data_IF_024458418221
#
_entry.id   IF_024458418221
#
_cell.length_a   1.000
_cell.length_b   1.000
_cell.length_c   1.000
_cell.angle_alpha   90.00
_cell.angle_beta   90.00
_cell.angle_gamma   90.00
#
_symmetry.space_group_name_H-M   'P 1'
#
loop_
_entity.id
_entity.type
_entity.pdbx_description
1 polymer ?
#
# COMPACT_ATOMS: atom_id res chain seq x y z
N UNK A 1 18.94 -9.55 8.46
CA UNK A 1 17.84 -9.51 8.20
C UNK A 1 17.57 -7.70 7.40
N UNK A 2 18.45 -6.90 8.08
CA UNK A 2 17.92 -5.13 7.68
C UNK A 2 18.80 -4.96 6.78
N UNK A 3 19.82 -5.54 6.52
CA UNK A 3 20.58 -5.91 4.87
C UNK A 3 20.11 -6.49 3.91
N UNK A 4 19.57 -7.24 4.30
CA UNK A 4 18.60 -8.21 2.60
C UNK A 4 17.60 -7.48 2.41
N UNK A 5 16.80 -6.63 3.38
CA UNK A 5 16.17 -5.49 3.20
C UNK A 5 16.51 -4.51 2.41
N UNK A 6 17.44 -3.66 2.59
CA UNK A 6 18.08 -2.77 2.11
C UNK A 6 18.67 -3.22 0.90
N UNK A 7 19.44 -3.86 0.95
CA UNK A 7 20.05 -5.06 -0.62
C UNK A 7 18.23 -5.20 -1.21
N UNK A 8 17.59 -5.79 -1.21
CA UNK A 8 16.43 -5.92 -2.15
C UNK A 8 15.69 -4.22 -2.44
N UNK A 9 15.40 -3.50 -1.51
CA UNK A 9 14.89 -1.96 -1.86
C UNK A 9 15.60 -1.63 -2.70
N UNK A 10 17.11 -1.21 -2.60
CA UNK A 10 18.09 -0.67 -3.49
C UNK A 10 17.75 -1.12 -4.91
N UNK A 11 18.09 -2.31 -5.14
CA UNK A 11 18.29 -3.32 -6.55
C UNK A 11 16.61 -2.79 -6.92
N UNK A 12 15.55 -3.24 -6.12
CA UNK A 12 14.32 -3.13 -6.94
C UNK A 12 14.09 -1.83 -7.63
N UNK A 13 14.45 -0.71 -6.52
CA UNK A 13 14.28 0.81 -6.63
C UNK A 13 15.22 1.36 -8.03
N UNK A 14 16.33 0.61 -8.12
CA UNK A 14 17.36 1.20 -9.51
C UNK A 14 16.73 0.57 -10.31
N UNK A 15 16.15 -0.93 -10.65
CA UNK A 15 15.29 -1.40 -11.76
C UNK A 15 14.38 -0.34 -12.07
N UNK A 16 13.41 -0.43 -11.15
CA UNK A 16 11.83 0.45 -11.50
C UNK A 16 13.01 1.70 -11.99
N UNK A 17 13.48 2.66 -11.81
CA UNK A 17 14.44 3.79 -12.48
C UNK A 17 15.21 3.35 -13.64
N UNK A 18 15.68 2.36 -14.29
CA UNK A 18 16.12 2.12 -15.33
C UNK A 18 15.05 1.70 -16.45
N UNK A 19 13.44 1.41 -16.11
CA UNK A 19 12.63 1.23 -16.77
C UNK A 19 11.36 2.44 -17.25
N UNK A 20 11.83 3.08 -15.95
CA UNK A 20 10.79 4.41 -16.11
C UNK A 20 10.99 5.16 -14.93
N UNK A 21 11.86 6.31 -14.79
CA UNK A 21 12.56 7.20 -14.13
C UNK A 21 11.46 8.35 -13.80
N UNK A 22 10.56 8.17 -14.17
CA UNK A 22 9.35 8.86 -14.01
C UNK A 22 8.61 8.79 -12.76
N UNK A 23 8.22 7.42 -12.24
CA UNK A 23 7.72 7.09 -11.52
C UNK A 23 8.39 7.30 -10.00
N UNK A 24 7.13 7.63 -8.47
CA UNK A 24 7.88 7.93 -7.69
C UNK A 24 7.70 6.30 -6.88
N UNK A 25 9.20 6.23 -6.55
CA UNK A 25 9.40 5.30 -5.71
C UNK A 25 8.90 5.25 -4.44
N UNK A 26 8.19 4.80 -3.47
CA UNK A 26 7.75 4.88 -2.23
C UNK A 26 8.69 3.47 -1.35
N UNK A 27 9.04 3.90 -0.29
CA UNK A 27 9.86 2.74 0.37
C UNK A 27 8.47 2.45 1.24
N UNK A 28 8.69 1.09 1.46
CA UNK A 28 7.49 0.14 2.28
C UNK A 28 7.07 0.90 3.48
N UNK A 29 5.84 0.44 3.94
CA UNK A 29 5.42 1.71 5.25
C UNK A 29 5.93 0.93 5.96
N UNK A 30 6.47 1.82 6.83
CA UNK A 30 7.51 1.43 8.25
C UNK A 30 6.59 1.37 9.54
N UNK A 31 5.91 0.49 10.15
CA UNK A 31 5.23 0.20 11.40
C UNK A 31 6.47 -1.13 12.25
N UNK A 32 6.69 -0.37 13.07
CA UNK A 32 6.49 0.62 14.04
C UNK A 32 7.02 1.95 13.64
N UNK A 33 6.34 3.42 13.49
CA UNK A 33 6.99 4.72 13.17
C UNK A 33 8.44 4.53 13.82
N UNK A 34 9.54 4.62 13.11
CA UNK A 34 11.05 5.14 14.08
C UNK A 34 12.19 5.57 13.17
N UNK A 35 12.31 6.64 13.54
CA UNK A 35 13.59 7.70 12.89
C UNK A 35 14.48 7.05 13.21
N UNK A 36 14.72 6.24 14.26
CA UNK A 36 16.26 5.25 14.16
C UNK A 36 16.50 4.06 13.22
N UNK A 37 15.58 3.88 12.91
CA UNK A 37 15.44 2.46 11.59
C UNK A 37 15.57 3.05 10.64
N UNK A 38 14.66 4.26 10.22
CA UNK A 38 15.55 5.53 8.57
C UNK A 38 16.49 5.55 8.97
N UNK A 39 17.43 6.33 9.57
CA UNK A 39 18.29 6.44 9.76
C UNK A 39 19.48 5.69 9.53
N UNK A 40 19.07 4.22 10.02
CA UNK A 40 20.18 2.73 9.64
C UNK A 40 19.60 2.75 8.30
N UNK A 41 18.33 2.64 7.84
CA UNK A 41 18.01 2.33 6.35
C UNK A 41 18.94 3.38 5.37
N UNK A 42 18.97 4.60 5.72
CA UNK A 42 20.08 5.65 4.92
C UNK A 42 21.33 5.16 5.05
N UNK A 43 21.89 5.04 6.38
CA UNK A 43 23.21 4.64 6.16
C UNK A 43 23.71 3.02 5.65
N UNK A 44 22.59 2.90 5.10
CA UNK A 44 22.69 1.65 3.98
C UNK A 44 22.06 1.91 2.79
N UNK A 45 22.09 3.23 2.00
CA UNK A 45 22.18 3.67 0.98
C UNK A 45 21.06 3.14 -0.04
N UNK A 46 19.61 3.28 1.05
CA UNK A 46 18.14 3.22 1.03
C UNK A 46 17.72 4.19 0.08
N UNK A 47 17.96 4.62 0.79
CA UNK A 47 17.14 6.85 0.68
C UNK A 47 17.44 6.85 -0.89
N UNK A 48 18.81 6.63 -1.47
CA UNK A 48 19.41 6.98 -3.12
C UNK A 48 18.37 6.16 -3.97
N UNK A 49 17.32 5.10 -3.67
CA UNK A 49 16.30 4.32 -4.14
C UNK A 49 15.09 4.07 -3.99
N UNK A 50 14.71 5.65 -3.64
CA UNK A 50 13.52 6.21 -2.77
C UNK A 50 13.30 7.22 -3.36
N UNK A 51 11.92 7.90 -3.39
CA UNK A 51 11.70 9.09 -3.33
C UNK A 51 10.73 9.69 -2.31
N UNK A 52 10.19 8.28 -1.87
CA UNK A 52 9.23 8.94 -0.99
C UNK A 52 9.44 7.98 0.65
N UNK A 53 9.24 8.11 1.71
CA UNK A 53 9.43 7.86 3.07
C UNK A 53 7.64 7.15 3.54
N UNK A 54 7.42 6.20 3.71
CA UNK A 54 6.01 5.82 4.22
C UNK A 54 6.00 5.27 5.60
N UNK A 55 5.06 5.56 6.41
CA UNK A 55 4.54 5.01 7.40
C UNK A 55 3.20 4.73 7.71
N UNK A 56 2.78 3.38 8.19
CA UNK A 56 1.90 3.07 8.68
C UNK A 56 1.38 2.85 10.17
N UNK A 57 -0.03 3.36 10.39
CA UNK A 57 -0.36 3.60 11.98
C UNK A 57 -1.65 3.49 12.07
N UNK A 58 -1.73 2.43 13.48
CA UNK A 58 -3.26 2.02 14.05
C UNK A 58 -3.22 2.23 15.08
N UNK A 59 -3.54 3.15 15.57
CA UNK A 59 -3.80 3.65 17.30
C UNK A 59 -5.05 3.73 18.06
N UNK A 60 -5.34 3.32 18.65
CA UNK A 60 -6.15 2.66 19.26
C UNK A 60 -6.37 0.87 18.86
N UNK A 61 -5.76 0.11 18.07
CA UNK A 61 -6.06 -1.02 17.66
C UNK A 61 -4.03 -1.95 18.12
N UNK A 62 -3.47 -0.91 17.44
CA UNK A 62 -2.20 -2.34 18.16
C UNK A 62 -1.14 -1.18 17.97
N UNK A 63 -1.08 0.00 17.79
CA UNK A 63 0.01 0.80 18.21
C UNK A 63 -0.12 1.33 19.76
N UNK A 64 0.92 1.60 20.47
CA UNK A 64 0.27 2.45 21.54
C UNK A 64 0.79 3.39 21.67
N UNK A 65 0.37 4.37 20.66
CA UNK A 65 0.45 5.90 20.92
C UNK A 65 -1.33 5.93 21.04
N UNK A 66 -1.33 7.45 21.19
CA UNK A 66 -2.61 8.32 20.88
C UNK A 66 -2.64 8.97 19.54
N UNK A 67 -4.14 8.57 19.19
CA UNK A 67 -4.70 9.09 17.45
C UNK A 67 -3.77 10.20 17.32
N UNK A 68 -3.89 11.31 18.41
CA UNK A 68 -3.74 12.76 18.72
C UNK A 68 -2.38 12.97 18.51
N UNK A 69 -1.29 11.88 18.38
CA UNK A 69 0.47 11.97 18.40
C UNK A 69 0.38 12.21 16.92
N UNK A 70 -0.45 11.14 15.88
CA UNK A 70 -0.32 11.26 14.45
C UNK A 70 0.72 12.49 14.12
N UNK A 71 0.45 13.78 14.17
CA UNK A 71 1.27 15.05 14.10
C UNK A 71 2.80 15.07 14.00
N UNK A 72 2.66 14.62 15.34
CA UNK A 72 4.02 14.47 15.77
C UNK A 72 5.04 13.14 15.29
N UNK A 73 4.16 12.18 14.78
CA UNK A 73 5.07 10.85 14.42
C UNK A 73 5.51 11.30 12.73
N UNK A 74 4.28 11.69 11.99
CA UNK A 74 4.89 12.70 10.75
C UNK A 74 5.78 13.32 10.92
N UNK A 75 6.03 14.19 11.67
CA UNK A 75 6.98 15.30 12.18
C UNK A 75 8.36 14.80 12.37
N UNK A 76 8.65 13.57 13.57
CA UNK A 76 9.91 12.63 13.93
C UNK A 76 10.48 12.33 12.22
N UNK A 77 9.24 11.77 11.60
CA UNK A 77 10.16 11.01 10.30
C UNK A 77 10.73 12.10 9.41
N UNK A 78 10.14 13.45 9.18
CA UNK A 78 10.39 14.57 8.44
C UNK A 78 11.41 15.39 9.26
N UNK A 79 11.89 15.00 10.43
CA UNK A 79 12.72 15.80 10.84
C UNK A 79 14.29 14.60 11.01
N UNK A 80 14.33 13.80 10.56
CA UNK A 80 15.23 12.59 9.94
C UNK A 80 15.37 12.43 8.29
N UNK A 81 14.83 13.45 7.18
CA UNK A 81 14.80 12.99 6.03
C UNK A 81 14.18 14.45 5.17
N UNK A 82 14.68 14.13 4.30
CA UNK A 82 14.32 15.61 3.45
C UNK A 82 13.09 15.26 2.37
N UNK A 83 12.64 13.98 2.12
CA UNK A 83 12.31 13.37 1.65
C UNK A 83 10.50 13.59 2.04
N UNK A 84 9.46 13.42 0.85
CA UNK A 84 8.30 13.24 1.48
C UNK A 84 7.68 12.13 2.14
N UNK A 85 7.19 12.53 3.10
CA UNK A 85 6.78 11.13 4.26
C UNK A 85 4.88 11.22 3.64
N UNK A 86 4.58 9.81 3.19
CA UNK A 86 3.29 9.82 3.16
C UNK A 86 2.69 8.53 4.25
N UNK A 87 1.24 8.87 4.62
CA UNK A 87 0.90 7.77 5.44
C UNK A 87 0.06 7.10 4.30
N UNK A 88 0.75 5.53 4.78
CA UNK A 88 0.18 4.80 3.11
C UNK A 88 -0.98 3.51 3.45
N UNK A 89 -0.91 3.49 5.14
CA UNK A 89 -2.20 3.12 5.93
C UNK A 89 -2.23 3.67 7.11
N UNK A 90 -3.34 3.83 7.46
CA UNK A 90 -4.33 4.35 8.55
C UNK A 90 -5.64 3.52 8.62
N UNK A 91 -5.82 3.35 10.26
CA UNK A 91 -7.00 2.91 10.24
C UNK A 91 -7.19 2.91 11.47
N UNK A 92 -8.88 2.68 12.07
CA UNK A 92 -9.22 2.56 13.67
C UNK A 92 -10.18 0.99 12.97
N UNK A 93 -10.04 0.35 14.14
CA UNK A 93 -11.14 -0.96 13.63
C UNK A 93 -12.64 -0.47 14.13
N UNK A 94 -13.37 -1.41 13.71
CA UNK A 94 -14.89 -1.02 14.15
C UNK A 94 -15.10 -2.02 14.95
N UNK A 95 -13.96 -3.08 15.54
CA UNK A 95 -14.72 -4.35 16.46
C UNK A 95 -15.29 -3.33 17.77
N UNK A 96 -16.06 -4.27 18.81
CA UNK A 96 -17.16 -3.60 19.57
C UNK A 96 -18.09 -2.07 19.22
N UNK A 97 -17.60 -1.35 18.38
CA UNK A 97 -18.00 -0.24 17.90
C UNK A 97 -17.77 0.71 16.63
N UNK A 98 -18.94 0.35 15.86
CA UNK A 98 -18.70 1.22 14.30
C UNK A 98 -18.51 2.87 14.88
N UNK A 99 -19.38 3.23 15.63
CA UNK A 99 -18.94 4.69 15.99
C UNK A 99 -17.76 5.31 16.08
N UNK A 100 -17.03 4.27 16.59
CA UNK A 100 -15.56 4.44 16.96
C UNK A 100 -14.67 4.55 15.98
N UNK A 101 -14.73 4.03 14.62
CA UNK A 101 -14.02 3.84 13.58
C UNK A 101 -14.70 5.18 12.78
N UNK A 102 -16.16 5.55 12.86
CA UNK A 102 -16.72 6.67 12.51
C UNK A 102 -15.92 8.68 12.73
N UNK A 103 -15.61 8.23 14.12
CA UNK A 103 -15.14 9.00 14.59
C UNK A 103 -13.34 8.85 14.36
N UNK A 104 -13.43 7.70 14.34
CA UNK A 104 -11.38 7.83 14.18
C UNK A 104 -10.76 7.87 12.92
N UNK A 105 -12.38 7.87 11.56
CA UNK A 105 -11.71 8.33 10.28
C UNK A 105 -11.71 10.33 10.07
N UNK A 106 -12.80 10.46 10.77
CA UNK A 106 -12.83 12.14 10.63
C UNK A 106 -11.65 12.69 11.72
N UNK A 107 -11.19 11.93 12.95
CA UNK A 107 -10.01 12.70 13.54
C UNK A 107 -8.86 12.51 12.86
N UNK A 108 -8.62 11.15 11.89
CA UNK A 108 -7.58 11.16 11.26
C UNK A 108 -7.41 12.25 10.43
N UNK A 109 -8.33 12.63 9.28
CA UNK A 109 -8.58 13.38 8.66
C UNK A 109 -7.79 14.71 8.93
N UNK A 110 -9.09 15.60 10.32
CA UNK A 110 -8.20 16.80 10.72
C UNK A 110 -6.85 16.79 11.07
N UNK A 111 -6.31 15.13 11.34
CA UNK A 111 -5.30 15.51 11.92
C UNK A 111 -3.96 15.74 10.94
N UNK A 112 -4.18 15.21 9.45
CA UNK A 112 -3.50 14.35 8.36
C UNK A 112 -3.48 14.94 6.91
N UNK A 113 -4.69 15.30 6.71
CA UNK A 113 -5.22 15.87 5.46
C UNK A 113 -4.64 18.02 5.81
N UNK A 114 -3.46 17.93 4.67
CA UNK A 114 -2.66 18.71 4.47
C UNK A 114 -0.73 18.40 5.34
N UNK A 115 -1.23 18.02 6.16
CA UNK A 115 0.06 17.46 7.04
C UNK A 115 0.95 16.69 6.27
N UNK A 116 0.24 15.03 5.46
CA UNK A 116 0.81 14.34 4.74
C UNK A 116 0.35 14.36 3.45
N UNK A 117 1.30 14.55 2.48
CA UNK A 117 1.14 14.82 0.27
C UNK A 117 -0.09 13.96 0.31
N UNK A 118 0.08 12.41 0.70
CA UNK A 118 -0.66 11.17 0.51
C UNK A 118 -1.02 10.29 2.05
N UNK A 119 -2.63 9.75 2.00
CA UNK A 119 -2.77 9.26 3.27
C UNK A 119 -3.60 8.45 2.72
N UNK A 120 -3.75 7.18 3.26
CA UNK A 120 -4.42 6.32 2.70
C UNK A 120 -5.58 5.23 3.69
N UNK A 121 -6.77 5.75 3.80
CA UNK A 121 -7.50 5.05 4.93
C UNK A 121 -7.06 3.10 4.15
N UNK A 122 -7.38 2.33 5.32
CA UNK A 122 -7.19 1.16 5.65
C UNK A 122 -8.41 0.67 6.19
N UNK A 123 -9.53 -0.06 5.58
CA UNK A 123 -9.32 -0.66 3.91
C UNK A 123 -10.72 -0.50 3.65
N UNK A 124 -11.56 -1.02 2.68
CA UNK A 124 -12.77 -0.63 1.98
C UNK A 124 -13.79 -2.13 2.44
N UNK A 125 -12.99 -3.34 2.26
CA UNK A 125 -14.02 -4.24 2.93
C UNK A 125 -12.78 -4.94 4.52
N UNK A 126 -13.91 -5.51 5.76
CA UNK A 126 -13.41 -5.96 6.48
C UNK A 126 -13.06 -7.57 5.27
N UNK A 127 -11.77 -8.13 6.30
CA UNK A 127 -11.51 -9.30 5.83
C UNK A 127 -12.34 -10.17 6.51
N UNK A 128 -12.39 -11.48 5.71
CA UNK A 128 -13.20 -12.78 6.09
C UNK A 128 -12.41 -13.21 7.20
N UNK A 129 -13.57 -13.61 8.50
CA UNK A 129 -13.24 -14.09 9.21
C UNK A 129 -12.54 -15.52 9.48
N UNK A 130 -13.31 -16.26 8.64
CA UNK A 130 -12.65 -17.69 7.93
C UNK A 130 -11.04 -17.77 8.07
N UNK A 131 -10.58 -16.69 7.65
CA UNK A 131 -9.08 -16.58 7.50
C UNK A 131 -8.49 -16.74 8.62
N UNK A 132 -7.95 -17.91 8.30
CA UNK A 132 -6.17 -17.82 9.25
C UNK A 132 -5.69 -16.68 9.39
N UNK A 133 -5.70 -15.84 10.66
CA UNK A 133 -4.81 -14.97 10.92
C UNK A 133 -3.25 -14.98 9.53
N UNK A 134 -3.01 -14.37 8.75
CA UNK A 134 -1.56 -14.59 8.01
C UNK A 134 -0.54 -14.58 9.20
N UNK A 135 -0.53 -14.08 10.17
CA UNK A 135 0.26 -13.86 11.52
C UNK A 135 0.50 -15.86 11.72
N UNK A 136 1.79 -16.02 12.38
CA UNK A 136 2.09 -17.30 12.89
C UNK A 136 1.38 -17.70 14.47
N UNK A 137 0.27 -16.69 14.64
CA UNK A 137 -0.37 -17.15 15.90
C UNK A 137 -2.26 -16.77 15.64
N UNK A 138 -2.26 -18.14 16.30
CA UNK A 138 -4.28 -17.83 16.33
C UNK A 138 -4.43 -17.05 17.49
N UNK A 139 -5.18 -15.84 16.58
CA UNK A 139 -5.80 -14.89 17.51
C UNK A 139 -6.87 -15.40 18.00
N UNK A 140 -6.70 -14.75 19.41
CA UNK A 140 -8.24 -14.68 19.98
C UNK A 140 -8.96 -13.49 19.81
N UNK A 141 -10.02 -14.00 19.90
CA UNK A 141 -11.23 -12.77 19.62
C UNK A 141 -10.90 -11.39 20.41
N UNK A 142 -10.62 -10.41 20.55
CA UNK A 142 -10.76 -9.16 20.85
C UNK A 142 -9.17 -8.97 20.58
N UNK A 143 -8.63 -9.69 21.36
CA UNK A 143 -6.68 -9.31 20.44
C UNK A 143 -6.68 -8.33 19.87
N UNK A 144 -5.78 -7.55 19.95
CA UNK A 144 -4.95 -6.22 18.50
C UNK A 144 -4.99 -6.96 17.38
N UNK A 145 -4.57 -8.05 17.16
CA UNK A 145 -4.90 -8.32 15.90
C UNK A 145 -5.95 -9.04 15.12
N UNK A 146 -6.85 -9.51 16.14
CA UNK A 146 -8.06 -10.18 15.43
C UNK A 146 -9.10 -8.67 15.08
N UNK A 147 -8.53 -8.03 15.81
CA UNK A 147 -9.40 -6.38 15.48
C UNK A 147 -8.75 -6.34 13.86
N UNK A 148 -7.69 -6.55 13.54
CA UNK A 148 -7.86 -6.26 11.93
C UNK A 148 -9.07 -6.99 10.88
N UNK A 149 -9.27 -7.79 11.26
CA UNK A 149 -10.58 -8.18 9.99
C UNK A 149 -11.72 -7.37 10.34
N UNK A 150 -12.11 -5.74 11.08
CA UNK A 150 -13.17 -5.00 11.28
C UNK A 150 -12.33 -3.92 10.69
N UNK A 151 -11.04 -3.62 9.98
CA UNK A 151 -10.63 -1.99 9.61
C UNK A 151 -11.52 -1.83 8.25
N UNK A 152 -12.51 -2.09 7.83
CA UNK A 152 -13.40 -2.35 6.20
C UNK A 152 -14.57 -0.98 6.79
N UNK A 153 -14.71 0.32 5.87
CA UNK A 153 -15.54 0.87 5.38
C UNK A 153 -16.96 0.00 5.47
N UNK A 154 -16.85 -1.03 4.76
CA UNK A 154 -17.51 -2.20 4.60
C UNK A 154 -17.57 -3.42 5.14
N UNK A 155 -18.63 -4.14 5.77
CA UNK A 155 -18.73 -5.42 6.52
C UNK A 155 -18.25 -6.62 5.22
N UNK A 156 -17.82 -7.92 5.99
CA UNK A 156 -17.77 -8.43 5.04
C UNK A 156 -18.43 -9.01 4.09
N UNK A 157 -19.76 -8.94 3.99
CA UNK A 157 -20.72 -9.24 3.26
C UNK A 157 -20.93 -7.91 2.41
N UNK A 158 -20.21 -7.15 2.15
CA UNK A 158 -20.13 -5.69 1.37
C UNK A 158 -21.21 -4.64 2.00
N UNK A 159 -22.08 -5.03 3.14
CA UNK A 159 -22.71 -4.01 3.41
C UNK A 159 -22.37 -2.71 4.60
N UNK A 160 -22.83 -1.32 3.83
CA UNK A 160 -22.11 -0.04 4.37
C UNK A 160 -21.92 -0.42 6.12
N UNK A 161 -20.88 0.18 6.76
CA UNK A 161 -20.89 0.76 7.99
C UNK A 161 -21.51 2.03 7.96
N UNK A 162 -21.06 2.40 9.26
CA UNK A 162 -21.49 4.37 9.61
C UNK A 162 -19.99 5.57 8.68
N UNK A 163 -19.16 4.15 8.75
CA UNK A 163 -17.72 4.83 8.46
C UNK A 163 -17.78 5.12 7.55
N UNK A 164 -18.57 5.14 6.20
CA UNK A 164 -18.86 4.96 4.74
C UNK A 164 -19.62 6.33 4.09
N UNK A 165 -20.33 6.79 5.38
CA UNK A 165 -20.75 8.55 5.61
C UNK A 165 -19.65 9.55 5.81
N UNK A 166 -19.09 8.70 6.81
CA UNK A 166 -18.02 9.54 7.94
C UNK A 166 -16.74 9.62 6.88
N UNK A 167 -16.69 8.72 5.79
CA UNK A 167 -15.22 9.24 4.82
C UNK A 167 -15.40 9.31 3.94
N UNK A 168 -16.99 9.58 3.34
CA UNK A 168 -17.22 10.48 2.15
C UNK A 168 -16.59 11.98 1.89
N UNK A 169 -16.90 12.57 3.00
CA UNK A 169 -15.84 14.65 2.64
C UNK A 169 -14.70 14.22 2.49
N UNK A 170 -13.80 13.14 3.10
CA UNK A 170 -12.53 13.37 2.41
C UNK A 170 -12.33 12.15 1.58
N UNK A 171 -12.66 11.17 0.78
CA UNK A 171 -12.04 10.37 0.09
C UNK A 171 -11.12 10.84 -1.11
N UNK A 172 -11.55 12.59 -1.61
CA UNK A 172 -10.84 12.97 -2.84
C UNK A 172 -9.39 13.50 -2.13
N UNK A 173 -9.31 13.84 -0.83
CA UNK A 173 -7.88 13.58 -0.03
C UNK A 173 -7.64 12.36 0.54
N UNK A 174 -8.19 11.64 1.07
CA UNK A 174 -8.33 10.61 2.03
C UNK A 174 -8.22 9.78 0.75
N UNK A 175 -6.92 9.15 0.32
CA UNK A 175 -7.02 7.61 -0.66
C UNK A 175 -7.26 6.46 0.18
N UNK A 176 -8.08 5.79 -0.48
CA UNK A 176 -7.70 4.02 -0.17
C UNK A 176 -7.37 3.40 -0.11
N UNK A 177 -6.69 2.33 0.87
CA UNK A 177 -5.95 0.89 0.76
C UNK A 177 -6.45 -0.19 0.80
N UNK A 178 -6.30 -0.87 -0.74
CA UNK A 178 -7.42 -1.87 -0.90
C UNK A 178 -6.58 -3.24 -1.40
N UNK A 179 -6.62 -4.54 -1.08
CA UNK A 179 -5.87 -5.40 -1.17
C UNK A 179 -6.66 -6.63 -1.80
N UNK A 180 -6.41 -6.91 -2.81
CA UNK A 180 -7.48 -7.81 -3.89
C UNK A 180 -6.67 -9.10 -3.77
N UNK A 181 -7.50 -10.21 -3.68
CA UNK A 181 -6.81 -11.65 -3.75
C UNK A 181 -6.84 -12.05 -5.11
N UNK A 182 -6.29 -13.30 -5.23
CA UNK A 182 -5.98 -13.67 -6.62
C UNK A 182 -7.92 -14.07 -6.79
N UNK A 183 -7.96 -13.39 -8.15
CA UNK A 183 -9.36 -13.79 -8.58
C UNK A 183 -10.28 -13.42 -7.89
N UNK A 184 -10.24 -11.90 -6.67
CA UNK A 184 -11.31 -11.60 -6.40
C UNK A 184 -12.65 -11.01 -6.48
N UNK A 185 -13.36 -12.07 -6.90
CA UNK A 185 -15.14 -11.65 -7.09
C UNK A 185 -15.20 -10.34 -6.60
N UNK A 186 -15.03 -9.67 -5.53
CA UNK A 186 -15.38 -8.02 -4.91
C UNK A 186 -14.60 -7.16 -5.52
N UNK A 187 -13.95 -7.10 -6.88
CA UNK A 187 -13.37 -6.22 -7.85
C UNK A 187 -14.10 -5.20 -8.88
N UNK A 188 -14.64 -5.57 -9.17
CA UNK A 188 -15.90 -4.64 -9.90
C UNK A 188 -17.00 -3.82 -9.18
N UNK A 189 -17.36 -4.30 -7.45
CA UNK A 189 -18.14 -4.15 -6.71
C UNK A 189 -16.94 -2.88 -5.88
N UNK A 190 -15.83 -3.05 -5.44
CA UNK A 190 -14.77 -2.20 -4.88
C UNK A 190 -14.76 -0.80 -5.79
N UNK A 191 -14.47 -0.90 -7.17
CA UNK A 191 -14.67 -0.05 -8.20
C UNK A 191 -16.01 0.97 -8.12
N UNK A 192 -16.86 -0.20 -8.07
CA UNK A 192 -18.29 1.28 -7.92
C UNK A 192 -18.04 1.62 -6.33
N UNK A 193 -17.81 1.08 -5.54
CA UNK A 193 -18.34 1.57 -4.22
C UNK A 193 -16.89 2.91 -4.09
N UNK A 194 -15.48 2.73 -4.87
CA UNK A 194 -14.32 4.20 -4.67
C UNK A 194 -15.02 5.25 -5.59
N UNK A 195 -16.08 4.88 -6.59
CA UNK A 195 -16.13 5.51 -7.29
C UNK A 195 -17.29 6.41 -6.68
N UNK A 196 -18.18 5.99 -6.19
CA UNK A 196 -19.22 6.48 -5.73
C UNK A 196 -18.54 7.44 -4.40
N UNK A 197 -17.84 7.02 -3.78
CA UNK A 197 -16.96 7.51 -2.70
C UNK A 197 -16.64 8.99 -3.33
N UNK A 198 -16.19 9.11 -4.47
CA UNK A 198 -15.13 9.93 -5.02
C UNK A 198 -13.67 9.89 -4.82
N UNK A 199 -13.60 8.60 -4.71
CA UNK A 199 -11.99 8.25 -4.33
C UNK A 199 -10.95 8.51 -5.31
N UNK A 200 -9.93 8.90 -5.44
CA UNK A 200 -9.01 9.47 -6.12
C UNK A 200 -7.78 8.72 -6.37
N UNK A 201 -7.03 7.99 -4.89
CA UNK A 201 -5.96 7.69 -4.65
C UNK A 201 -5.91 6.18 -4.34
N UNK A 202 -6.07 5.25 -4.96
CA UNK A 202 -5.85 3.91 -4.93
C UNK A 202 -4.62 3.17 -4.43
N UNK A 203 -4.53 2.81 -3.31
CA UNK A 203 -3.56 1.77 -2.66
C UNK A 203 -3.50 -0.07 -2.96
N UNK A 204 -3.01 -0.38 -3.45
CA UNK A 204 -3.17 -1.47 -3.67
C UNK A 204 -2.07 -2.30 -3.97
N UNK A 205 -2.29 -3.76 -4.25
CA UNK A 205 -0.87 -4.86 -4.21
C UNK A 205 -0.76 -5.64 -5.56
N UNK A 206 0.30 -6.32 -5.92
CA UNK A 206 0.35 -7.26 -6.86
C UNK A 206 1.71 -8.20 -6.02
N UNK A 207 0.75 -9.48 -6.21
CA UNK A 207 1.48 -10.43 -5.38
C UNK A 207 2.33 -11.10 -5.93
N UNK A 208 3.47 -11.03 -5.86
CA UNK A 208 4.76 -11.94 -6.65
C UNK A 208 4.29 -13.21 -6.00
N UNK A 209 4.41 -13.87 -5.37
CA UNK A 209 3.93 -15.21 -4.61
C UNK A 209 2.36 -15.55 -5.72
N UNK A 210 1.64 -15.01 -5.89
CA UNK A 210 0.65 -15.08 -6.85
C UNK A 210 1.32 -15.58 -8.49
N UNK A 211 2.33 -14.59 -8.68
CA UNK A 211 2.90 -14.46 -9.86
C UNK A 211 2.84 -15.80 -10.65
N UNK A 212 3.35 -16.81 -10.21
CA UNK A 212 3.64 -18.36 -10.08
C UNK A 212 2.16 -19.21 -10.10
N UNK A 213 0.81 -18.47 -10.05
CA UNK A 213 -0.47 -19.24 -10.49
C UNK A 213 -0.61 -19.28 -11.93
N UNK A 214 -1.31 -20.31 -12.35
CA UNK A 214 -1.78 -20.17 -13.98
C UNK A 214 -3.03 -19.03 -13.65
N UNK A 215 -2.88 -18.51 -14.69
CA UNK A 215 -3.54 -17.25 -15.04
C UNK A 215 -3.29 -15.58 -14.41
N UNK A 216 -2.31 -16.06 -13.58
CA UNK A 216 -1.70 -14.76 -12.84
C UNK A 216 -1.77 -13.84 -13.42
N UNK A 217 -1.00 -13.61 -14.70
CA UNK A 217 -1.01 -12.48 -15.31
C UNK A 217 -2.42 -11.82 -16.25
N UNK A 218 -3.39 -12.60 -16.44
CA UNK A 218 -4.47 -11.96 -16.66
C UNK A 218 -5.33 -11.53 -15.56
N UNK A 219 -5.19 -11.71 -14.37
CA UNK A 219 -5.65 -11.36 -13.07
C UNK A 219 -5.26 -10.41 -12.88
N UNK A 220 -3.63 -9.52 -12.67
CA UNK A 220 -3.29 -8.40 -13.06
C UNK A 220 -3.59 -7.66 -13.82
N UNK A 221 -3.83 -8.18 -15.17
CA UNK A 221 -4.52 -7.59 -16.26
C UNK A 221 -5.46 -6.61 -15.73
N UNK A 222 -6.73 -7.26 -15.44
CA UNK A 222 -7.52 -7.12 -14.61
C UNK A 222 -8.01 -6.19 -13.53
N UNK A 223 -7.01 -6.55 -12.74
CA UNK A 223 -7.01 -5.73 -11.69
C UNK A 223 -6.60 -4.24 -12.03
N UNK A 224 -5.58 -4.01 -13.19
CA UNK A 224 -5.13 -2.93 -12.84
C UNK A 224 -5.82 -2.27 -13.90
N UNK A 225 -6.35 -3.05 -15.05
CA UNK A 225 -7.40 -2.17 -16.13
C UNK A 225 -8.45 -1.64 -15.08
N UNK A 226 -9.32 -1.90 -14.03
CA UNK A 226 -10.30 -2.25 -13.47
C UNK A 226 -9.95 -0.73 -12.58
N UNK A 227 -8.58 -0.52 -12.28
CA UNK A 227 -8.28 0.29 -11.31
C UNK A 227 -7.82 1.59 -12.38
N UNK A 228 -7.81 1.93 -13.31
CA UNK A 228 -7.10 2.42 -14.12
C UNK A 228 -7.61 4.06 -14.47
N UNK A 229 -8.82 4.56 -13.66
CA UNK A 229 -9.34 5.88 -13.71
C UNK A 229 -9.00 6.46 -11.94
N UNK A 230 -8.25 5.66 -11.61
CA UNK A 230 -7.61 6.20 -10.30
C UNK A 230 -6.34 6.20 -10.31
N UNK A 231 -6.02 7.26 -9.85
CA UNK A 231 -4.42 7.46 -9.76
C UNK A 231 -3.54 6.06 -8.33
N UNK A 232 -3.25 4.93 -8.78
CA UNK A 232 -2.85 3.90 -8.09
C UNK A 232 -1.51 3.62 -7.69
N UNK A 233 -1.16 3.63 -6.51
CA UNK A 233 -0.03 3.58 -5.66
C UNK A 233 0.11 1.75 -5.36
N UNK A 234 1.12 1.39 -6.50
CA UNK A 234 1.45 -0.42 -5.77
C UNK A 234 2.14 -0.69 -5.29
N UNK A 235 1.82 -1.34 -4.26
CA UNK A 235 2.96 -2.55 -3.86
C UNK A 235 3.27 -3.90 -4.41
N UNK A 236 4.52 -4.20 -4.38
CA UNK A 236 5.07 -5.24 -4.98
C UNK A 236 5.46 -6.30 -3.96
N UNK A 237 4.82 -6.90 -3.87
CA UNK A 237 4.44 -8.05 -2.07
C UNK A 237 4.69 -9.23 -2.09
N UNK A 238 4.54 -9.79 -1.28
CA UNK A 238 4.68 -11.50 -0.81
C UNK A 238 5.47 -12.57 -1.53
N UNK A 239 6.81 -12.81 -0.81
CA UNK A 239 7.86 -13.81 -1.40
C UNK A 239 7.21 -15.11 -1.83
N UNK A 240 7.28 -15.97 -2.82
CA UNK A 240 7.29 -17.09 -3.36
C UNK A 240 7.60 -18.13 -2.08
N UNK A 241 7.00 -18.58 -1.32
CA UNK A 241 7.41 -19.63 -0.22
C UNK A 241 8.79 -20.15 -1.17
N UNK A 242 8.94 -20.79 -2.03
CA UNK A 242 9.98 -21.56 -2.55
C UNK A 242 11.04 -20.60 -2.85
N UNK A 243 11.21 -19.40 -3.06
CA UNK A 243 12.03 -18.05 -2.71
C UNK A 243 12.53 -17.54 -2.11
N UNK A 244 12.00 -17.61 -0.83
CA UNK A 244 11.79 -17.28 0.53
C UNK A 244 13.07 -18.13 1.47
N UNK A 245 13.82 -16.71 2.21
CA UNK A 245 14.63 -17.72 3.03
C UNK A 245 13.89 -18.75 3.84
N UNK A 246 12.78 -18.36 4.47
CA UNK A 246 11.26 -19.24 5.28
C UNK A 246 10.52 -19.43 4.44
N UNK A 247 9.63 -20.62 4.30
CA UNK A 247 8.37 -20.50 3.44
C UNK A 247 7.40 -20.02 3.89
N UNK A 248 7.75 -18.65 3.97
CA UNK A 248 6.43 -18.03 4.19
C UNK A 248 6.44 -16.52 3.63
N UNK A 249 5.30 -15.88 3.05
CA UNK A 249 5.18 -14.91 2.03
C UNK A 249 5.74 -13.54 2.53
N UNK A 250 6.19 -13.57 3.93
CA UNK A 250 6.57 -12.45 4.56
C UNK A 250 8.48 -12.55 4.32
N UNK A 251 9.16 -13.47 4.26
CA UNK A 251 10.05 -13.92 4.34
C UNK A 251 10.49 -13.01 3.13
N UNK A 252 12.06 -12.37 3.61
CA UNK A 252 13.19 -11.94 2.49
C UNK A 252 13.20 -13.10 1.43
N UNK A 253 13.31 -12.83 0.32
CA UNK A 253 14.05 -13.44 -0.97
C UNK A 253 15.54 -14.27 -0.85
N UNK A 254 15.66 -15.53 -1.16
CA UNK A 254 16.80 -15.86 -0.79
C UNK A 254 17.78 -15.03 -2.27
N UNK A 255 17.11 -14.59 -3.11
CA UNK A 255 18.02 -13.65 -4.30
C UNK A 255 17.10 -12.89 -4.20
N UNK A 256 17.66 -11.40 -3.94
CA UNK A 256 17.09 -10.34 -4.18
C UNK A 256 16.79 -10.10 -5.57
N UNK A 257 17.78 -9.93 -6.69
CA UNK A 257 17.91 -10.07 -8.18
C UNK A 257 16.10 -10.71 -8.73
N UNK A 258 15.38 -11.62 -8.09
CA UNK A 258 14.41 -12.09 -8.38
C UNK A 258 13.54 -11.05 -8.50
N UNK A 259 13.12 -10.32 -7.04
CA UNK A 259 12.28 -9.39 -6.70
C UNK A 259 12.33 -8.34 -7.22
N UNK A 260 13.71 -7.89 -7.88
CA UNK A 260 13.95 -6.83 -8.79
C UNK A 260 13.17 -7.36 -10.16
N UNK A 261 13.69 -7.98 -10.62
CA UNK A 261 13.35 -8.60 -12.20
C UNK A 261 11.89 -9.00 -11.82
N UNK A 262 10.81 -9.35 -11.06
CA UNK A 262 9.04 -9.00 -11.01
C UNK A 262 8.73 -7.46 -10.76
N UNK A 263 9.34 -6.67 -9.95
CA UNK A 263 9.36 -5.21 -10.18
C UNK A 263 9.32 -4.74 -11.46
N UNK A 264 10.59 -5.36 -12.26
CA UNK A 264 11.13 -4.50 -13.67
C UNK A 264 9.69 -5.30 -14.56
N UNK A 265 9.41 -6.54 -14.57
CA UNK A 265 8.26 -6.98 -15.38
C UNK A 265 6.76 -6.55 -15.13
N UNK A 266 6.18 -6.38 -13.16
CA UNK A 266 5.35 -5.18 -13.46
C UNK A 266 5.31 -3.90 -14.07
N UNK A 267 6.16 -3.21 -13.77
CA UNK A 267 6.80 -1.77 -14.28
C UNK A 267 6.24 -1.52 -15.78
N UNK A 268 7.36 -2.71 -16.32
CA UNK A 268 7.06 -2.78 -18.42
C UNK A 268 5.65 -3.26 -18.37
N UNK A 269 4.77 -3.29 -17.99
CA UNK A 269 3.96 -4.28 -18.26
C UNK A 269 2.49 -3.32 -18.27
N UNK A 270 2.74 -2.44 -16.63
CA UNK A 270 1.70 -1.31 -16.51
C UNK A 270 1.81 0.38 -16.62
N UNK A 271 3.28 0.49 -15.95
CA UNK A 271 3.87 1.59 -16.64
C UNK A 271 5.11 2.00 -17.19
N UNK A 272 4.92 1.26 -18.74
CA UNK A 272 5.95 1.40 -19.07
C UNK A 272 6.59 2.82 -19.88
N UNK A 273 7.40 3.06 -19.61
CA UNK A 273 8.15 4.56 -20.17
C UNK A 273 7.55 5.17 -21.59
N UNK A 274 6.63 6.18 -21.41
CA UNK A 274 6.20 6.44 -23.27
C UNK A 274 7.46 6.98 -23.58
N UNK A 275 7.33 6.42 -24.91
CA UNK A 275 8.30 6.95 -25.75
C UNK A 275 7.98 8.12 -26.86
N UNK A 276 8.72 8.64 -26.17
CA UNK A 276 8.31 9.88 -27.27
C UNK A 276 8.16 9.45 -28.72
N UNK A 277 7.62 9.70 -29.63
CA UNK A 277 7.52 9.06 -30.90
C UNK A 277 8.35 11.15 -31.12
N UNK A 278 9.34 10.72 -31.85
CA UNK A 278 10.21 12.25 -32.26
C UNK A 278 8.75 12.10 -33.42
N UNK A 279 8.30 13.36 -33.66
CA UNK A 279 8.02 13.57 -35.01
C UNK A 279 9.15 13.50 -36.04
N UNK A 280 9.16 12.75 -36.83
CA UNK A 280 10.04 12.50 -38.40
C UNK A 280 9.24 13.92 -38.87
N UNK A 281 10.64 14.89 -39.44
CA UNK A 281 10.19 15.64 -40.04
C UNK A 281 9.44 15.42 -41.86
N UNK A 282 7.81 16.14 -41.83
CA UNK A 282 7.95 15.60 -42.88
C UNK A 282 9.17 16.02 -44.18
N UNK A 283 8.98 15.03 -44.78
CA UNK A 283 9.87 15.24 -46.35
C UNK A 283 9.03 16.02 -47.46
N UNK A 284 9.63 17.21 -47.35
CA UNK A 284 9.40 17.85 -48.29
C UNK A 284 9.00 17.00 -49.40
N UNK A 285 8.03 17.39 -49.96
CA UNK A 285 7.72 16.64 -50.99
C UNK A 285 7.94 17.72 -52.42
N UNK A 286 9.06 17.58 -53.01
CA UNK A 286 9.35 18.66 -54.19
C UNK A 286 8.91 18.36 -55.33
#
# INVERSE_FOLDING_TARGET
EWDLFADMTRRAGAAIEEVNPELTRVLGGMSPIDPHFLRRLEGKGVMEAVDVVAVHGFPLDWNLWSIDEWPTKVAEIGAVTDKPVWVTEVGVSSFGSEEVQAWGIKKTADLLIGQAPRLFWYSLYDLPQAWEATTRHKEAEGSSYYRHFHMGLLREDGSPKPSVEAYRPYAPEMGLCQWFHFQDHRLDDAVRWMRDLGVRHVRTGLSWADRYREGALDWFDRQMEALAEFETTVTFCFTPEHRGIEPHHTSPPLVAEEYAEFCVEMVERYAPRRRVVADLPEADAA
#
